data_IF_735435716460
#
_entry.id   IF_735435716460
#
_cell.length_a   1.000
_cell.length_b   1.000
_cell.length_c   1.000
_cell.angle_alpha   90.00
_cell.angle_beta   90.00
_cell.angle_gamma   90.00
#
_symmetry.space_group_name_H-M   'P 1'
#
loop_
_entity.id
_entity.type
_entity.pdbx_description
1 polymer ?
#
# COMPACT_ATOMS: atom_id res chain seq x y z
N UNK A 1 0.31 -11.51 1.97
CA UNK A 1 0.31 -12.50 0.72
C UNK A 1 1.52 -13.03 0.78
N UNK A 2 1.96 -13.80 1.05
CA UNK A 2 3.06 -14.72 0.26
C UNK A 2 3.46 -14.89 -1.40
N UNK A 3 4.50 -14.45 -1.97
CA UNK A 3 4.61 -14.59 -3.49
C UNK A 3 5.89 -15.39 -3.54
N UNK A 4 5.71 -15.81 -4.57
CA UNK A 4 7.07 -16.51 -5.68
C UNK A 4 7.49 -15.35 -6.48
N UNK A 5 8.71 -15.12 -5.68
CA UNK A 5 9.77 -14.55 -7.08
C UNK A 5 9.83 -15.27 -8.46
N UNK A 6 9.72 -14.34 -9.58
CA UNK A 6 9.83 -14.72 -10.44
C UNK A 6 11.15 -14.12 -11.64
N UNK A 7 10.86 -12.68 -11.08
CA UNK A 7 12.54 -11.79 -11.79
C UNK A 7 11.71 -10.51 -11.18
N UNK A 8 12.95 -9.71 -11.20
CA UNK A 8 12.85 -8.21 -10.62
C UNK A 8 11.51 -7.35 -11.19
N UNK A 9 10.75 -7.27 -11.96
CA UNK A 9 9.75 -7.25 -12.25
C UNK A 9 8.23 -7.97 -12.00
N UNK A 10 8.41 -9.52 -11.49
CA UNK A 10 7.36 -9.77 -11.52
C UNK A 10 7.01 -10.85 -10.70
N UNK A 11 5.97 -11.11 -10.08
CA UNK A 11 5.96 -12.26 -8.84
C UNK A 11 5.09 -13.10 -8.98
N UNK A 12 4.81 -14.40 -8.37
CA UNK A 12 3.65 -15.36 -9.02
C UNK A 12 3.05 -15.20 -7.82
N UNK A 13 1.80 -15.85 -8.00
CA UNK A 13 0.67 -16.24 -6.18
C UNK A 13 0.11 -17.42 -6.97
N UNK A 14 -0.84 -17.89 -5.86
CA UNK A 14 -1.08 -19.59 -6.63
C UNK A 14 -2.83 -18.98 -6.03
N UNK A 15 -3.81 -18.96 -6.74
CA UNK A 15 -5.21 -18.66 -6.46
C UNK A 15 -6.10 -20.16 -6.72
N UNK A 16 -6.45 -20.39 -6.11
CA UNK A 16 -8.02 -21.30 -6.59
C UNK A 16 -8.66 -21.04 -7.83
N UNK A 17 -8.87 -22.23 -8.31
CA UNK A 17 -9.30 -21.83 -9.95
C UNK A 17 -10.98 -20.85 -9.66
N UNK A 18 -11.84 -21.85 -8.25
CA UNK A 18 -12.82 -21.34 -8.32
C UNK A 18 -12.99 -20.06 -7.95
N UNK A 19 -11.88 -19.03 -7.52
CA UNK A 19 -11.87 -17.58 -7.08
C UNK A 19 -11.44 -16.83 -8.35
N UNK A 20 -11.10 -17.14 -9.44
CA UNK A 20 -10.81 -16.80 -10.37
C UNK A 20 -11.78 -15.63 -11.34
N UNK A 21 -11.63 -14.30 -10.89
CA UNK A 21 -12.48 -12.91 -11.65
C UNK A 21 -12.12 -13.11 -13.03
N UNK A 22 -13.30 -12.80 -14.14
CA UNK A 22 -13.03 -12.80 -15.26
C UNK A 22 -11.55 -11.82 -15.48
N UNK A 23 -11.37 -10.86 -14.68
CA UNK A 23 -10.36 -9.99 -15.23
C UNK A 23 -9.10 -10.41 -14.76
N UNK A 24 -8.75 -11.67 -14.51
CA UNK A 24 -7.64 -12.46 -14.03
C UNK A 24 -7.40 -13.69 -15.17
N UNK A 25 -8.77 -13.88 -15.97
CA UNK A 25 -8.77 -15.06 -16.46
C UNK A 25 -8.27 -14.69 -18.37
N UNK A 26 -9.27 -13.16 -18.52
CA UNK A 26 -8.80 -12.33 -19.48
C UNK A 26 -7.64 -11.72 -20.02
N UNK A 27 -7.03 -12.14 -21.21
CA UNK A 27 -5.53 -11.49 -21.22
C UNK A 27 -5.15 -10.02 -21.35
N UNK A 28 -4.33 -9.72 -20.28
CA UNK A 28 -4.12 -8.09 -20.40
C UNK A 28 -3.02 -8.04 -20.11
N UNK A 29 -2.50 -6.50 -20.76
CA UNK A 29 -1.00 -5.98 -21.13
C UNK A 29 -1.03 -5.25 -20.08
N UNK A 30 -1.88 -5.36 -18.53
CA UNK A 30 -2.16 -4.22 -17.00
C UNK A 30 -2.40 -5.25 -16.10
N UNK A 31 -1.88 -5.81 -15.00
CA UNK A 31 -3.02 -6.85 -13.98
C UNK A 31 -2.18 -7.96 -13.95
N UNK A 32 -2.93 -8.89 -13.83
CA UNK A 32 -2.30 -10.20 -13.63
C UNK A 32 -2.99 -10.86 -15.02
N UNK A 33 -1.53 -11.91 -15.36
CA UNK A 33 -2.45 -12.89 -15.68
C UNK A 33 -1.70 -13.87 -15.91
N UNK A 34 -2.46 -15.33 -15.83
CA UNK A 34 -2.11 -16.87 -15.70
C UNK A 34 -0.64 -17.31 -16.32
N UNK A 35 0.31 -17.60 -16.05
CA UNK A 35 1.35 -17.86 -15.88
C UNK A 35 1.44 -18.64 -17.27
N UNK A 36 0.46 -19.51 -17.41
CA UNK A 36 0.63 -20.57 -18.46
C UNK A 36 -0.38 -20.01 -19.77
N UNK A 37 0.28 -19.32 -20.82
CA UNK A 37 -1.01 -18.85 -22.31
C UNK A 37 -1.90 -19.77 -22.55
N UNK A 38 -1.51 -21.34 -22.66
CA UNK A 38 -2.32 -22.11 -23.15
C UNK A 38 -3.70 -22.19 -22.26
N UNK A 39 -3.69 -22.62 -21.08
CA UNK A 39 -4.42 -22.24 -19.88
C UNK A 39 -5.16 -21.37 -20.04
N UNK A 40 -4.42 -20.23 -19.92
CA UNK A 40 -5.18 -18.72 -20.28
C UNK A 40 -6.21 -19.03 -21.23
N UNK A 41 -5.98 -19.39 -22.51
CA UNK A 41 -6.79 -18.99 -23.45
C UNK A 41 -7.67 -19.88 -23.65
N UNK A 42 -8.06 -21.32 -22.88
CA UNK A 42 -8.63 -22.00 -22.82
C UNK A 42 -9.53 -21.99 -21.82
N UNK A 43 -9.18 -21.27 -20.54
CA UNK A 43 -10.04 -20.48 -19.52
C UNK A 43 -11.02 -19.46 -20.30
N UNK A 44 -10.67 -18.55 -21.29
CA UNK A 44 -11.00 -17.58 -21.82
C UNK A 44 -12.21 -17.66 -22.62
N UNK A 45 -11.89 -19.17 -23.44
CA UNK A 45 -12.93 -19.73 -24.32
C UNK A 45 -14.08 -20.19 -23.62
N UNK A 46 -13.38 -20.87 -22.49
CA UNK A 46 -14.60 -21.85 -21.38
C UNK A 46 -15.79 -20.88 -20.84
N UNK A 47 -15.04 -19.59 -20.21
CA UNK A 47 -15.65 -18.45 -19.63
C UNK A 47 -16.19 -17.45 -19.83
N UNK A 48 -16.12 -16.92 -21.09
CA UNK A 48 -16.47 -15.71 -22.18
C UNK A 48 -18.01 -15.34 -21.74
N UNK A 49 -18.06 -14.05 -21.31
CA UNK A 49 -19.04 -13.35 -21.42
C UNK A 49 -20.19 -14.23 -20.03
N UNK A 50 -19.45 -15.13 -19.02
CA UNK A 50 -20.07 -15.64 -17.97
C UNK A 50 -19.27 -14.80 -16.43
N UNK A 51 -20.46 -14.48 -15.64
CA UNK A 51 -19.63 -13.39 -14.48
C UNK A 51 -20.71 -14.67 -13.61
N UNK A 52 -20.49 -14.09 -12.05
CA UNK A 52 -21.01 -14.47 -10.79
C UNK A 52 -21.01 -16.40 -10.90
N UNK A 53 -22.54 -16.87 -10.49
CA UNK A 53 -22.07 -18.20 -10.46
C UNK A 53 -22.01 -19.13 -11.38
N UNK A 54 -22.56 -18.41 -12.82
CA UNK A 54 -21.77 -18.90 -14.06
C UNK A 54 -20.64 -19.15 -14.25
N UNK A 55 -19.72 -18.10 -14.16
CA UNK A 55 -18.57 -18.31 -13.99
C UNK A 55 -17.76 -19.54 -13.49
N UNK A 56 -18.58 -19.41 -11.84
CA UNK A 56 -18.07 -20.38 -11.19
C UNK A 56 -17.94 -22.30 -11.42
N UNK A 57 -19.45 -22.23 -12.25
CA UNK A 57 -19.84 -23.12 -12.95
C UNK A 57 -19.26 -23.67 -14.06
N UNK A 58 -18.94 -22.58 -15.10
CA UNK A 58 -18.20 -22.97 -16.15
C UNK A 58 -16.68 -22.95 -15.49
N UNK A 59 -15.77 -22.76 -14.06
CA UNK A 59 -14.64 -23.12 -14.05
C UNK A 59 -14.53 -24.58 -13.51
N UNK A 60 -16.32 -24.88 -12.73
CA UNK A 60 -15.91 -26.71 -12.41
C UNK A 60 -15.98 -27.28 -13.35
N UNK A 61 -16.84 -27.54 -14.28
CA UNK A 61 -16.84 -28.13 -15.50
C UNK A 61 -15.37 -28.11 -16.53
N UNK A 62 -14.49 -27.03 -16.64
CA UNK A 62 -13.51 -26.89 -16.93
C UNK A 62 -12.46 -27.34 -16.50
N UNK A 63 -12.76 -27.86 -15.01
CA UNK A 63 -11.68 -29.10 -14.02
C UNK A 63 -12.40 -30.17 -14.18
N UNK A 64 -13.63 -30.54 -14.48
CA UNK A 64 -13.69 -31.74 -14.79
C UNK A 64 -13.86 -32.42 -16.36
N UNK A 65 -14.11 -31.45 -17.14
CA UNK A 65 -13.24 -32.35 -17.93
C UNK A 65 -12.21 -32.59 -18.82
N UNK A 66 -12.33 -34.27 -19.53
CA UNK A 66 -11.45 -35.04 -19.61
C UNK A 66 -10.24 -33.84 -20.98
N UNK A 67 -9.21 -33.46 -20.67
CA UNK A 67 -8.23 -32.53 -20.85
C UNK A 67 -6.93 -32.41 -20.23
N UNK A 68 -5.70 -32.23 -20.84
CA UNK A 68 -5.00 -31.99 -19.98
C UNK A 68 -4.70 -30.89 -18.50
N UNK A 69 -5.79 -30.04 -18.39
CA UNK A 69 -6.32 -29.66 -17.16
C UNK A 69 -7.71 -30.31 -16.31
N UNK A 70 -7.76 -31.12 -16.58
CA UNK A 70 -8.95 -32.02 -15.79
C UNK A 70 -8.01 -32.23 -14.37
N UNK A 71 -8.77 -32.02 -13.47
CA UNK A 71 -8.72 -32.30 -11.53
C UNK A 71 -7.75 -30.84 -11.55
N UNK A 72 -7.60 -29.28 -12.40
CA UNK A 72 -6.96 -28.42 -12.07
C UNK A 72 -7.76 -27.92 -10.54
N UNK A 73 -7.18 -27.71 -9.59
CA UNK A 73 -7.62 -26.91 -7.97
C UNK A 73 -7.16 -25.40 -8.20
N UNK A 74 -5.85 -24.91 -8.54
CA UNK A 74 -5.20 -24.15 -8.43
C UNK A 74 -4.48 -24.00 -9.38
N UNK A 75 -4.39 -22.66 -10.20
CA UNK A 75 -4.15 -21.24 -11.59
C UNK A 75 -2.45 -20.39 -10.56
N UNK A 76 -1.46 -20.46 -11.15
CA UNK A 76 -0.32 -19.51 -11.03
C UNK A 76 -0.51 -18.22 -11.68
N UNK A 77 -0.56 -17.16 -11.28
CA UNK A 77 -1.27 -15.80 -11.97
C UNK A 77 0.52 -15.41 -11.31
N UNK A 78 0.89 -14.62 -12.42
CA UNK A 78 1.86 -13.57 -12.57
C UNK A 78 1.60 -11.89 -12.84
N UNK A 79 1.84 -11.05 -11.56
CA UNK A 79 1.38 -9.56 -11.31
C UNK A 79 2.94 -9.14 -11.29
N UNK A 80 2.94 -7.71 -11.74
CA UNK A 80 3.67 -6.91 -11.25
C UNK A 80 3.75 -6.33 -10.07
N UNK A 81 5.32 -6.71 -9.51
CA UNK A 81 5.38 -6.05 -8.18
C UNK A 81 7.26 -6.10 -8.47
N UNK A 82 7.52 -5.10 -8.01
CA UNK A 82 8.90 -4.69 -8.65
C UNK A 82 9.61 -4.80 -7.17
N UNK A 83 10.73 -5.44 -7.55
CA UNK A 83 12.03 -5.66 -6.62
C UNK A 83 11.74 -4.57 -5.36
N UNK A 84 11.71 -3.29 -5.72
CA UNK A 84 12.06 -2.03 -4.71
C UNK A 84 10.58 -1.93 -3.82
N UNK A 85 9.57 -2.91 -4.26
CA UNK A 85 8.14 -2.75 -3.63
C UNK A 85 7.89 -3.93 -3.36
N UNK A 86 8.59 -4.69 -2.79
CA UNK A 86 8.45 -5.93 -2.02
C UNK A 86 9.48 -6.61 -1.07
N UNK A 87 9.41 -7.14 0.06
CA UNK A 87 10.35 -7.31 1.23
C UNK A 87 10.56 -9.00 0.64
N UNK A 88 12.30 -9.30 -0.05
CA UNK A 88 12.62 -10.71 0.00
C UNK A 88 12.87 -11.80 0.96
N UNK A 89 12.56 -12.72 0.93
CA UNK A 89 12.82 -13.78 2.59
C UNK A 89 13.41 -14.55 2.07
N UNK A 90 14.20 -15.02 2.62
CA UNK A 90 15.46 -16.04 2.44
C UNK A 90 15.95 -16.55 1.08
N UNK A 91 16.94 -17.52 0.98
CA UNK A 91 17.39 -17.61 -0.10
C UNK A 91 17.50 -19.52 -0.54
N UNK A 92 17.82 -19.86 -1.95
CA UNK A 92 17.68 -20.65 -2.17
C UNK A 92 19.26 -21.65 -2.29
N UNK A 93 19.46 -22.34 -2.69
CA UNK A 93 21.01 -22.51 -2.73
C UNK A 93 21.26 -22.01 -3.98
N UNK A 94 21.12 -21.95 -4.74
CA UNK A 94 21.44 -20.67 -6.30
C UNK A 94 21.15 -19.21 -6.10
N UNK A 95 21.08 -19.06 -4.84
CA UNK A 95 21.02 -17.24 -4.30
C UNK A 95 19.95 -16.63 -4.69
N UNK A 96 18.74 -17.15 -5.25
CA UNK A 96 17.47 -16.49 -5.18
C UNK A 96 16.85 -16.42 -4.23
N UNK A 97 15.81 -15.59 -3.95
CA UNK A 97 14.47 -15.01 -2.93
C UNK A 97 13.53 -16.58 -3.38
N UNK A 98 13.64 -17.13 -1.83
CA UNK A 98 12.66 -17.97 -1.46
C UNK A 98 11.49 -17.07 -1.69
N UNK A 99 10.77 -16.30 -1.13
CA UNK A 99 9.56 -15.87 -0.95
C UNK A 99 9.59 -14.19 -1.31
N UNK A 100 8.36 -13.23 -1.24
CA UNK A 100 8.48 -12.21 -0.88
C UNK A 100 6.68 -11.76 -0.62
N UNK A 101 7.08 -10.51 -0.22
CA UNK A 101 6.01 -9.86 0.40
C UNK A 101 5.67 -8.43 0.33
N UNK A 102 4.70 -8.56 -0.19
CA UNK A 102 4.38 -7.02 -0.35
C UNK A 102 4.82 -5.97 0.81
N UNK A 103 5.96 -4.63 -0.03
CA UNK A 103 6.21 -3.95 1.11
C UNK A 103 5.71 -2.72 1.57
N UNK A 104 4.10 -2.41 1.20
CA UNK A 104 3.76 -1.31 0.75
C UNK A 104 2.96 -0.58 2.06
N UNK A 105 3.03 -1.70 3.16
CA UNK A 105 2.71 -1.33 4.69
C UNK A 105 4.05 -0.57 5.46
N UNK A 106 2.85 1.29 5.34
CA UNK A 106 3.39 2.16 6.52
C UNK A 106 3.13 1.76 7.67
N UNK A 107 4.32 2.20 8.98
CA UNK A 107 4.29 2.08 10.00
C UNK A 107 4.27 3.73 10.63
N UNK A 108 5.27 4.38 10.21
CA UNK A 108 5.08 6.08 10.30
C UNK A 108 5.89 7.05 9.11
N UNK A 109 5.44 8.15 9.49
CA UNK A 109 6.36 9.42 9.00
C UNK A 109 7.33 10.12 9.79
N UNK A 110 8.46 10.20 9.39
CA UNK A 110 9.45 10.87 10.23
C UNK A 110 9.85 12.15 9.29
N UNK A 111 9.72 13.18 9.90
CA UNK A 111 10.78 14.60 9.77
C UNK A 111 12.30 14.23 10.24
N UNK A 112 13.28 14.48 9.90
CA UNK A 112 14.61 14.39 10.29
C UNK A 112 15.19 15.77 9.19
N UNK A 113 15.60 16.71 10.65
CA UNK A 113 16.55 17.83 10.17
C UNK A 113 18.14 17.19 10.29
N UNK A 114 18.74 16.98 8.80
CA UNK A 114 20.52 16.70 8.21
C UNK A 114 21.15 18.02 9.20
N UNK A 115 22.15 17.84 9.37
CA UNK A 115 23.75 18.59 9.62
C UNK A 115 23.33 20.35 9.21
N UNK A 116 23.19 19.97 7.64
CA UNK A 116 23.35 21.29 6.88
C UNK A 116 21.72 22.26 7.30
N UNK A 117 21.05 21.56 7.96
CA UNK A 117 19.93 22.57 8.10
C UNK A 117 18.64 21.83 7.10
N UNK A 118 18.88 20.71 6.35
CA UNK A 118 17.84 20.49 5.49
C UNK A 118 16.73 19.25 6.54
N UNK A 119 15.84 19.46 6.01
CA UNK A 119 14.71 18.69 6.52
C UNK A 119 14.59 17.52 5.30
N UNK A 120 14.30 15.97 5.80
CA UNK A 120 14.04 14.91 4.88
C UNK A 120 12.88 14.25 5.67
N UNK A 121 12.03 13.77 4.88
CA UNK A 121 11.28 12.85 4.73
C UNK A 121 11.72 11.44 5.16
N UNK A 122 11.20 10.81 5.91
CA UNK A 122 11.39 9.30 5.94
C UNK A 122 9.89 8.52 6.01
N UNK A 123 9.22 7.68 5.33
CA UNK A 123 8.33 7.34 5.92
C UNK A 123 9.05 6.23 5.82
N UNK A 124 8.69 5.04 7.31
CA UNK A 124 9.20 3.81 8.16
C UNK A 124 8.07 2.73 7.22
N UNK A 125 8.46 1.96 6.61
CA UNK A 125 7.54 0.82 6.82
C UNK A 125 7.31 -0.19 8.16
N UNK A 126 6.25 -1.28 8.09
CA UNK A 126 6.38 -1.97 8.53
C UNK A 126 7.62 -2.86 9.06
N UNK A 127 7.92 -3.63 8.00
CA UNK A 127 8.89 -4.23 7.99
C UNK A 127 10.47 -3.46 8.66
N UNK A 128 10.55 -2.42 7.83
CA UNK A 128 11.62 -1.99 8.91
C UNK A 128 11.75 -1.53 10.60
N UNK A 129 10.55 -0.81 10.90
CA UNK A 129 9.94 -1.11 12.12
C UNK A 129 10.15 -2.38 12.72
N UNK A 130 10.29 -3.70 12.00
CA UNK A 130 10.52 -4.46 13.10
C UNK A 130 11.32 -5.06 12.72
N UNK A 131 12.41 -4.60 12.12
CA UNK A 131 14.10 -5.16 11.57
C UNK A 131 15.26 -4.88 12.99
N UNK A 132 14.25 -4.04 14.17
CA UNK A 132 15.15 -3.47 15.29
C UNK A 132 16.20 -2.35 15.18
N UNK A 133 16.70 -2.14 13.79
CA UNK A 133 17.07 -1.44 13.21
C UNK A 133 16.79 0.63 12.79
N UNK A 134 17.01 0.88 13.66
CA UNK A 134 17.04 2.88 13.38
C UNK A 134 17.48 2.81 12.52
N UNK A 135 17.01 3.08 11.13
CA UNK A 135 17.83 3.80 10.14
C UNK A 135 17.66 4.88 9.84
N UNK A 136 18.87 6.08 10.51
CA UNK A 136 18.64 7.32 10.38
C UNK A 136 19.29 8.14 8.86
N UNK A 137 19.01 9.09 8.25
CA UNK A 137 19.08 9.57 6.74
C UNK A 137 20.36 9.57 6.78
N UNK A 138 21.05 10.37 8.23
CA UNK A 138 22.11 10.75 8.39
C UNK A 138 22.85 10.34 9.86
N UNK A 139 24.56 10.29 10.36
CA UNK A 139 24.51 9.76 11.68
C UNK A 139 23.82 11.10 12.67
N UNK A 140 24.45 11.99 12.33
CA UNK A 140 24.22 13.48 12.92
C UNK A 140 22.55 14.11 12.88
N UNK A 141 22.21 13.38 11.99
CA UNK A 141 19.93 13.67 12.18
C UNK A 141 19.25 13.82 13.21
N UNK A 142 18.86 14.80 13.67
CA UNK A 142 18.15 15.15 14.27
C UNK A 142 16.40 14.41 13.72
N UNK A 143 15.57 13.63 14.43
CA UNK A 143 14.17 13.44 13.87
C UNK A 143 13.10 14.68 15.01
N UNK A 144 12.68 15.23 14.40
CA UNK A 144 11.92 16.40 14.87
C UNK A 144 10.28 16.20 14.73
N UNK A 145 10.31 15.22 14.26
CA UNK A 145 8.70 14.66 14.07
C UNK A 145 8.73 13.69 13.57
N UNK A 146 7.43 12.80 14.20
CA UNK A 146 7.17 11.54 14.04
C UNK A 146 5.59 11.19 14.26
N UNK A 147 4.98 10.55 13.47
CA UNK A 147 3.56 10.55 13.34
C UNK A 147 2.82 9.21 12.68
N UNK A 148 1.95 8.82 13.19
CA UNK A 148 1.22 7.62 12.72
C UNK A 148 0.17 7.53 12.21
N UNK A 149 -0.42 6.87 11.25
CA UNK A 149 -1.65 6.89 10.47
C UNK A 149 -2.84 6.88 12.04
N UNK A 150 -4.16 7.87 12.05
CA UNK A 150 -4.80 8.02 13.08
C UNK A 150 -4.43 9.26 13.98
N UNK A 151 -3.28 9.44 13.98
CA UNK A 151 -2.55 10.61 15.07
C UNK A 151 -3.29 11.88 14.35
N UNK A 152 -3.71 12.44 15.67
CA UNK A 152 -4.14 14.04 15.44
C UNK A 152 -3.02 15.04 15.31
N UNK A 153 -3.16 15.91 14.41
CA UNK A 153 -1.95 17.35 14.01
C UNK A 153 -2.36 18.68 13.99
N UNK A 154 -1.84 18.86 14.59
CA UNK A 154 -2.56 20.83 14.33
C UNK A 154 -1.54 21.63 13.09
N UNK A 155 -2.51 22.29 12.12
CA UNK A 155 -1.13 23.02 11.23
C UNK A 155 -1.47 24.43 11.60
N UNK A 156 -0.75 25.56 10.87
CA UNK A 156 -1.49 27.05 10.56
C UNK A 156 -1.42 26.94 9.05
N UNK A 157 -2.86 27.91 9.23
CA UNK A 157 -3.04 27.55 7.76
C UNK A 157 -4.51 28.88 7.46
N UNK A 158 -4.17 29.62 6.61
CA UNK A 158 -5.21 30.88 6.80
C UNK A 158 -5.12 31.67 8.15
N UNK A 159 -3.64 31.95 8.54
CA UNK A 159 -3.58 32.16 9.87
C UNK A 159 -4.86 31.69 11.26
N UNK A 160 -5.19 30.41 10.95
CA UNK A 160 -5.94 29.91 11.77
C UNK A 160 -4.91 28.72 12.17
N UNK A 161 -5.10 28.14 13.60
CA UNK A 161 -4.70 26.26 13.56
C UNK A 161 -6.13 26.00 13.45
N UNK A 162 -5.81 24.74 12.70
CA UNK A 162 -6.57 23.81 12.17
C UNK A 162 -5.92 22.37 12.73
N UNK A 163 -7.14 21.89 12.73
CA UNK A 163 -6.87 20.04 13.54
C UNK A 163 -7.10 18.77 12.12
N UNK A 164 -6.44 18.26 11.94
CA UNK A 164 -6.70 16.83 11.43
C UNK A 164 -6.18 15.98 11.95
N UNK A 165 -6.67 14.47 11.42
CA UNK A 165 -5.85 13.33 11.19
C UNK A 165 -5.24 12.63 9.98
N UNK A 166 -4.41 12.02 10.51
CA UNK A 166 -3.64 11.50 9.22
C UNK A 166 -4.27 10.44 9.00
N UNK A 167 -4.66 10.39 7.73
CA UNK A 167 -5.46 9.25 6.72
C UNK A 167 -4.60 8.43 6.40
N UNK A 168 -3.24 8.97 5.18
CA UNK A 168 -2.77 8.11 4.64
C UNK A 168 -0.93 8.49 4.84
N UNK A 169 -0.31 7.83 5.48
CA UNK A 169 1.38 7.92 4.86
C UNK A 169 1.84 7.52 3.35
N UNK A 170 2.59 8.66 2.67
CA UNK A 170 2.65 7.62 1.61
C UNK A 170 4.20 8.27 1.10
N UNK A 171 4.88 7.58 1.24
CA UNK A 171 6.36 7.32 0.50
C UNK A 171 6.80 8.38 -0.50
N UNK A 172 6.03 8.91 -1.53
CA UNK A 172 5.97 9.87 -2.82
C UNK A 172 5.70 11.28 -2.33
N UNK A 173 4.36 11.07 -1.76
CA UNK A 173 3.56 12.22 -1.58
C UNK A 173 3.34 13.03 -0.71
N UNK A 174 3.86 12.54 0.46
CA UNK A 174 3.95 12.68 2.14
C UNK A 174 2.63 11.94 2.82
N UNK A 175 1.56 13.32 3.45
CA UNK A 175 0.71 13.07 4.59
C UNK A 175 -0.47 13.69 3.86
N UNK A 176 -1.80 12.21 3.73
CA UNK A 176 -2.87 12.80 3.45
C UNK A 176 -3.51 13.16 4.87
N UNK A 177 -4.21 14.46 4.85
CA UNK A 177 -5.30 14.69 6.22
C UNK A 177 -6.51 14.84 5.94
N UNK A 178 -7.33 14.37 7.13
CA UNK A 178 -8.31 14.85 7.03
C UNK A 178 -9.16 15.77 7.81
N UNK A 179 -10.08 16.82 7.97
CA UNK A 179 -10.47 17.62 9.29
C UNK A 179 -11.08 16.68 10.02
N UNK A 180 -10.40 16.95 11.23
CA UNK A 180 -11.03 16.21 12.73
C UNK A 180 -12.70 15.89 12.48
N UNK A 181 -13.29 17.56 12.21
CA UNK A 181 -14.88 16.78 12.05
C UNK A 181 -15.59 16.49 11.19
N UNK A 182 -14.62 16.19 10.13
CA UNK A 182 -15.34 15.62 9.14
C UNK A 182 -15.53 13.67 9.44
N UNK A 183 -16.99 12.85 9.02
CA UNK A 183 -16.88 11.90 8.93
C UNK A 183 -17.01 10.89 7.72
N UNK A 184 -16.38 10.03 7.30
CA UNK A 184 -16.50 9.38 5.97
C UNK A 184 -15.43 9.67 5.13
N UNK A 185 -14.49 10.40 5.20
CA UNK A 185 -13.44 10.90 4.80
C UNK A 185 -12.99 10.15 3.28
N UNK A 186 -12.79 8.80 3.88
CA UNK A 186 -12.24 7.73 2.84
C UNK A 186 -12.94 7.63 1.64
N UNK A 187 -14.13 7.18 2.42
CA UNK A 187 -15.43 6.59 0.88
C UNK A 187 -15.49 8.08 0.25
N UNK A 188 -15.84 9.38 0.83
CA UNK A 188 -15.79 10.72 -0.27
C UNK A 188 -14.39 10.79 -0.96
N UNK A 189 -13.21 10.59 -0.46
CA UNK A 189 -11.72 10.85 -1.33
C UNK A 189 -12.54 9.60 -2.21
N UNK A 190 -12.54 8.51 -2.06
CA UNK A 190 -12.92 7.76 -3.42
C UNK A 190 -14.02 7.96 -4.46
N UNK A 191 -15.00 8.45 -3.89
CA UNK A 191 -16.06 9.27 -4.49
C UNK A 191 -15.64 10.35 -6.08
N UNK A 192 -15.79 9.82 -7.14
CA UNK A 192 -15.41 10.79 -8.16
C UNK A 192 -16.73 12.41 -8.17
N UNK A 193 -17.61 11.58 -7.46
CA UNK A 193 -18.71 13.00 -7.38
C UNK A 193 -18.89 13.48 -6.59
N UNK A 194 -18.27 13.35 -5.36
CA UNK A 194 -18.09 13.81 -4.00
C UNK A 194 -16.75 14.83 -4.41
N UNK A 195 -17.15 16.24 -3.54
CA UNK A 195 -15.75 17.19 -4.36
C UNK A 195 -14.74 17.42 -3.11
N UNK A 196 -15.06 16.47 -1.88
CA UNK A 196 -14.16 16.29 -0.50
C UNK A 196 -12.69 15.60 -1.61
N UNK A 197 -11.62 15.76 -0.92
CA UNK A 197 -10.42 15.70 -1.34
C UNK A 197 -9.68 15.57 0.26
N UNK A 198 -8.90 14.83 1.12
CA UNK A 198 -7.53 14.98 1.55
C UNK A 198 -6.86 16.54 1.21
N UNK A 199 -6.19 16.40 2.27
CA UNK A 199 -5.27 17.40 2.21
C UNK A 199 -4.05 17.02 1.94
N UNK A 200 -3.43 16.73 1.25
CA UNK A 200 -1.98 16.16 0.38
C UNK A 200 -1.07 16.99 1.20
N UNK A 201 -0.14 16.68 1.81
CA UNK A 201 1.29 17.78 2.07
C UNK A 201 2.45 17.11 2.31
N UNK A 202 3.30 17.46 1.31
CA UNK A 202 4.93 17.15 0.97
C UNK A 202 5.44 17.56 2.23
N UNK A 203 6.80 17.26 2.61
CA UNK A 203 7.47 17.80 3.83
C UNK A 203 7.69 18.85 4.05
N UNK A 204 8.36 19.74 2.46
CA UNK A 204 8.08 21.12 2.87
C UNK A 204 6.96 22.30 3.41
N UNK A 205 6.03 21.76 2.54
CA UNK A 205 4.57 22.50 2.98
C UNK A 205 4.33 22.25 4.55
N UNK A 206 4.46 20.78 4.96
CA UNK A 206 4.44 20.30 6.59
C UNK A 206 5.11 21.60 7.15
N UNK A 207 6.14 21.75 7.08
CA UNK A 207 7.02 22.39 7.68
C UNK A 207 6.52 23.78 8.02
N UNK A 208 6.56 24.30 6.79
CA UNK A 208 5.62 25.69 6.50
C UNK A 208 4.68 25.98 7.43
N UNK A 209 3.95 24.93 7.32
CA UNK A 209 2.67 24.85 8.10
C UNK A 209 2.75 24.79 9.76
N UNK A 210 4.03 24.45 9.95
CA UNK A 210 4.19 24.43 11.58
C UNK A 210 3.66 23.29 12.32
N UNK A 211 3.25 22.26 11.87
CA UNK A 211 2.74 20.67 11.77
C UNK A 211 3.51 20.20 12.96
N UNK A 212 2.57 19.92 14.18
CA UNK A 212 2.70 19.63 15.27
C UNK A 212 1.93 18.16 15.53
N UNK A 213 2.02 17.30 16.25
CA UNK A 213 1.29 16.18 16.63
C UNK A 213 0.72 16.97 18.09
N UNK A 214 -0.61 16.57 18.08
CA UNK A 214 -2.06 16.71 18.75
C UNK A 214 -1.93 16.00 19.88
N UNK A 215 -2.40 15.44 21.12
CA UNK A 215 -3.13 14.72 21.85
C UNK A 215 -4.48 15.38 21.92
N UNK A 216 -5.83 14.37 21.95
CA UNK A 216 -6.55 14.53 22.73
C UNK A 216 -7.20 13.27 23.22
N UNK A 217 -7.70 13.73 24.56
CA UNK A 217 -7.96 12.72 25.28
C UNK A 217 -9.83 12.22 24.73
N UNK A 218 -9.89 11.26 25.64
CA UNK A 218 -11.63 10.85 25.47
C UNK A 218 -13.16 11.79 25.61
N UNK A 219 -12.30 12.85 26.23
CA UNK A 219 -13.39 14.22 26.24
C UNK A 219 -13.25 14.97 25.47
N UNK A 220 -12.18 15.28 24.67
CA UNK A 220 -11.99 15.82 23.63
C UNK A 220 -11.06 17.33 24.01
N UNK A 221 -10.11 17.06 25.34
CA UNK A 221 -9.37 18.32 25.74
C UNK A 221 -8.00 18.09 24.87
N UNK A 222 -7.42 19.02 24.16
CA UNK A 222 -6.20 18.90 23.47
C UNK A 222 -4.92 19.60 24.13
N UNK A 223 -3.92 18.86 24.37
CA UNK A 223 -2.35 19.10 24.53
C UNK A 223 -1.77 19.28 23.34
N UNK A 224 -1.52 20.74 23.44
CA UNK A 224 -0.59 20.99 21.95
C UNK A 224 0.73 21.51 22.62
N UNK A 225 1.96 20.89 22.57
CA UNK A 225 3.02 20.93 22.75
C UNK A 225 3.47 22.61 21.93
N UNK A 226 3.31 22.90 21.30
CA UNK A 226 3.41 23.79 20.60
C UNK A 226 4.52 23.32 18.94
N UNK A 227 4.40 24.57 17.95
CA UNK A 227 5.05 24.17 16.79
C UNK A 227 6.54 23.65 16.91
N UNK A 228 7.41 22.98 16.21
CA UNK A 228 8.64 22.32 16.06
C UNK A 228 9.48 23.74 16.04
N UNK A 229 10.75 23.18 17.04
CA UNK A 229 11.52 23.85 17.14
C UNK A 229 12.81 23.28 15.69
N UNK A 230 12.93 24.70 14.94
CA UNK A 230 13.53 23.49 13.22
C UNK A 230 14.71 24.65 14.03
#
# INVERSE_FOLDING_TARGET
>A
MAYGVVDDLTVGSRTPLLSLKPGDIEPTTKGKNIRDPQLQNALCVATKGKDGKDLEQALRAFSEKDSPYQGLRRVRLIETLQKSARVEIGETEKGKPLKAYMGDSNYCSELWKLPNGKIEPKVVTTYEAHTGIERRPHPAAKRILRIFKKDMVAIERENKTKIYFVQKLDRANGLFLAPHKDANCDARYRDKTDPFKFLQMGSGTLVKSKIRRVVVDEIGCIRDPGPLKI
#
